data_IF_528575592242
#
_entry.id   IF_528575592242
#
_cell.length_a   1.000
_cell.length_b   1.000
_cell.length_c   1.000
_cell.angle_alpha   90.00
_cell.angle_beta   90.00
_cell.angle_gamma   90.00
#
_symmetry.space_group_name_H-M   'P 1'
#
loop_
_entity.id
_entity.type
_entity.pdbx_description
1 polymer ?
#
# COMPACT_ATOMS: atom_id res chain seq x y z
N UNK A 1 51.14 12.16 19.73
CA UNK A 1 50.91 13.82 18.17
C UNK A 1 51.40 14.94 19.25
N UNK A 2 52.31 15.60 18.95
CA UNK A 2 52.82 16.71 19.84
C UNK A 2 52.10 17.53 19.21
N UNK A 3 51.05 18.98 19.72
CA UNK A 3 50.37 19.83 19.15
C UNK A 3 51.81 20.87 19.21
N UNK A 4 51.86 21.41 18.07
CA UNK A 4 52.32 22.64 17.66
C UNK A 4 51.79 23.99 18.48
N UNK A 5 52.00 23.98 19.23
CA UNK A 5 51.36 25.29 19.82
C UNK A 5 52.77 26.15 20.69
N UNK A 6 53.75 26.08 19.53
CA UNK A 6 55.10 26.72 20.41
C UNK A 6 55.72 27.98 19.52
N UNK A 7 54.87 29.37 19.56
CA UNK A 7 55.26 30.24 19.08
C UNK A 7 54.01 31.36 17.92
N UNK A 8 53.14 31.64 18.55
CA UNK A 8 52.29 32.60 18.39
C UNK A 8 52.16 33.59 19.38
N UNK A 9 52.27 35.09 18.94
CA UNK A 9 51.40 35.50 20.13
C UNK A 9 49.96 35.40 20.68
N UNK A 10 49.83 36.33 21.68
CA UNK A 10 48.85 35.85 22.37
C UNK A 10 47.43 35.73 22.06
N UNK A 11 47.21 37.02 21.34
CA UNK A 11 46.24 36.92 19.79
C UNK A 11 45.92 36.08 19.26
N UNK A 12 47.21 35.33 18.45
CA UNK A 12 46.91 34.15 17.67
C UNK A 12 46.30 32.70 18.23
N UNK A 13 46.93 32.67 19.59
CA UNK A 13 46.37 31.58 20.58
C UNK A 13 44.74 31.73 21.00
N UNK A 14 44.61 33.18 21.25
CA UNK A 14 43.13 33.75 21.52
C UNK A 14 42.23 33.05 20.56
N UNK A 15 42.43 33.78 19.10
CA UNK A 15 42.14 33.60 17.63
C UNK A 15 41.58 32.12 17.33
N UNK A 16 42.87 31.43 17.63
CA UNK A 16 43.03 29.85 17.22
C UNK A 16 42.17 29.00 18.58
N UNK A 17 42.05 29.29 19.71
CA UNK A 17 41.16 28.55 20.92
C UNK A 17 39.63 28.51 20.37
N UNK A 18 39.24 30.42 20.01
CA UNK A 18 37.81 30.28 19.58
C UNK A 18 37.57 29.59 18.32
N UNK A 19 38.55 29.74 17.54
CA UNK A 19 38.22 28.61 16.26
C UNK A 19 37.61 27.15 16.14
N UNK A 20 39.02 26.85 17.05
CA UNK A 20 38.58 25.59 17.48
C UNK A 20 37.28 24.93 18.12
N UNK A 21 36.88 25.99 19.30
CA UNK A 21 35.98 25.47 19.92
C UNK A 21 34.57 26.11 18.83
N UNK A 22 34.51 26.63 18.34
CA UNK A 22 33.07 27.19 17.44
C UNK A 22 33.33 25.80 16.36
N UNK A 23 34.20 25.67 15.97
CA UNK A 23 34.39 24.11 15.12
C UNK A 23 34.02 22.92 15.37
N UNK A 24 34.34 23.31 16.85
CA UNK A 24 33.95 21.61 17.44
C UNK A 24 32.52 21.52 17.87
N UNK A 25 32.18 22.80 18.36
CA UNK A 25 30.35 23.04 18.79
C UNK A 25 29.12 23.36 17.34
N UNK A 26 29.83 23.31 16.34
CA UNK A 26 29.02 22.95 14.74
C UNK A 26 29.50 21.74 14.76
N UNK A 27 30.50 21.35 14.34
CA UNK A 27 30.12 19.20 14.48
C UNK A 27 29.53 19.08 15.57
N UNK A 28 29.52 18.82 16.52
CA UNK A 28 28.53 18.31 17.40
C UNK A 28 27.17 18.60 17.30
N UNK A 29 26.70 19.93 16.95
CA UNK A 29 25.59 19.95 16.62
C UNK A 29 24.95 19.84 15.20
N UNK A 30 26.13 19.39 14.07
CA UNK A 30 25.79 18.63 12.90
C UNK A 30 25.71 17.19 13.17
N UNK A 31 26.31 16.48 13.78
CA UNK A 31 26.36 14.66 14.00
C UNK A 31 24.77 15.09 15.00
N UNK A 32 24.53 15.53 16.14
CA UNK A 32 23.46 15.58 16.57
C UNK A 32 21.87 15.70 15.85
N UNK A 33 22.00 16.87 14.86
CA UNK A 33 21.01 16.89 13.58
C UNK A 33 21.14 15.61 12.48
N UNK A 34 21.80 15.39 12.03
CA UNK A 34 21.95 14.23 11.11
C UNK A 34 21.21 12.81 11.90
N UNK A 35 21.77 12.39 13.18
CA UNK A 35 21.38 11.40 14.08
C UNK A 35 19.67 11.40 14.48
N UNK A 36 19.16 13.27 14.43
CA UNK A 36 17.67 13.02 15.10
C UNK A 36 16.96 12.81 13.67
N UNK A 37 17.31 13.02 12.77
CA UNK A 37 17.24 13.70 11.23
C UNK A 37 17.20 11.99 10.64
N UNK A 38 18.02 11.33 10.89
CA UNK A 38 17.87 9.87 10.04
C UNK A 38 16.98 9.13 10.70
N UNK A 39 16.49 9.51 12.38
CA UNK A 39 15.81 8.61 13.22
C UNK A 39 14.13 8.85 12.45
N UNK A 40 14.13 10.06 12.77
CA UNK A 40 12.92 10.71 12.53
C UNK A 40 12.94 10.08 10.48
N UNK A 41 13.07 10.44 9.84
CA UNK A 41 13.05 10.06 8.29
C UNK A 41 13.12 8.51 8.84
N UNK A 42 13.12 7.20 9.41
CA UNK A 42 13.57 5.64 8.91
C UNK A 42 12.10 5.50 10.16
N UNK A 43 11.59 6.45 10.93
CA UNK A 43 10.31 5.93 11.63
C UNK A 43 9.17 6.90 10.59
N UNK A 44 9.13 7.71 9.93
CA UNK A 44 8.45 8.00 9.05
C UNK A 44 7.94 6.69 7.87
N UNK A 45 9.19 7.00 7.51
CA UNK A 45 9.18 5.58 6.20
C UNK A 45 8.58 4.28 6.80
N UNK A 46 8.39 3.74 8.29
CA UNK A 46 7.98 2.53 9.04
C UNK A 46 6.67 2.93 8.65
N UNK A 47 6.01 3.90 9.25
CA UNK A 47 4.85 4.59 9.67
C UNK A 47 3.87 4.59 7.87
N UNK A 48 4.20 5.30 7.08
CA UNK A 48 3.83 5.10 5.86
C UNK A 48 3.92 3.82 4.94
N UNK A 49 5.29 3.09 5.31
CA UNK A 49 4.84 1.69 4.94
C UNK A 49 3.50 0.79 5.54
N UNK A 50 3.53 1.02 7.15
CA UNK A 50 2.45 0.24 7.85
C UNK A 50 1.07 1.04 7.62
N UNK A 51 1.33 1.83 7.11
CA UNK A 51 -0.32 2.74 6.96
C UNK A 51 -1.08 2.05 5.73
N UNK A 52 0.19 1.83 4.53
CA UNK A 52 0.28 1.50 3.12
C UNK A 52 -0.54 -0.13 3.01
N UNK A 53 0.54 -0.61 3.90
CA UNK A 53 -0.25 -2.04 3.96
C UNK A 53 -1.54 -2.32 4.47
N UNK A 54 -1.70 -1.79 5.73
CA UNK A 54 -2.98 -1.60 6.34
C UNK A 54 -4.58 -1.08 5.45
N UNK A 55 -3.94 -0.29 4.56
CA UNK A 55 -5.19 0.37 3.41
C UNK A 55 -4.94 -0.86 2.19
N UNK A 56 -4.18 -1.24 1.87
CA UNK A 56 -4.18 -2.62 0.69
C UNK A 56 -5.07 -3.96 1.34
N UNK A 57 -4.56 -4.07 3.18
CA UNK A 57 -4.97 -4.82 3.18
C UNK A 57 -6.55 -5.28 3.39
N UNK A 58 -7.00 -4.07 3.67
CA UNK A 58 -8.62 -3.48 3.79
C UNK A 58 -9.33 -3.50 2.79
N UNK A 59 -8.67 -2.97 1.75
CA UNK A 59 -9.34 -2.96 0.32
C UNK A 59 -9.18 -4.31 -0.46
N UNK A 60 -8.09 -5.06 0.17
CA UNK A 60 -8.72 -7.00 -0.23
C UNK A 60 -9.65 -7.23 0.20
N UNK A 61 -9.88 -7.45 1.92
CA UNK A 61 -10.44 -7.58 2.38
C UNK A 61 -12.02 -7.21 2.41
N UNK A 62 -12.36 -6.04 2.16
CA UNK A 62 -13.44 -5.10 1.33
C UNK A 62 -14.06 -6.43 -0.37
N UNK A 63 -12.89 -6.53 -1.28
CA UNK A 63 -12.81 -7.18 -2.26
C UNK A 63 -13.50 -8.63 -2.32
N UNK A 64 -13.06 -9.18 -1.49
CA UNK A 64 -13.53 -10.60 -1.14
C UNK A 64 -14.88 -10.53 -0.44
N UNK A 65 -15.04 -9.61 0.52
CA UNK A 65 -16.39 -9.50 0.81
C UNK A 65 -17.50 -9.42 0.21
N UNK A 66 -17.48 -8.18 -0.85
CA UNK A 66 -17.88 -8.03 -1.88
C UNK A 66 -18.07 -8.89 -2.95
N UNK A 67 -17.30 -10.02 -3.24
CA UNK A 67 -17.06 -10.30 -4.32
C UNK A 67 -18.00 -12.35 -3.92
N UNK A 68 -18.03 -12.27 -2.24
CA UNK A 68 -18.93 -13.54 -1.45
C UNK A 68 -20.16 -13.05 -1.62
N UNK A 69 -20.58 -11.66 -1.38
CA UNK A 69 -22.04 -10.89 -1.59
C UNK A 69 -22.53 -11.56 -2.43
N UNK A 70 -21.99 -10.89 -3.94
CA UNK A 70 -21.92 -11.34 -5.19
C UNK A 70 -22.64 -12.23 -5.31
N UNK A 71 -21.35 -13.76 -5.04
CA UNK A 71 -21.92 -15.21 -5.38
C UNK A 71 -22.76 -15.93 -4.89
N UNK A 72 -22.98 -14.91 -3.04
CA UNK A 72 -24.23 -15.30 -2.44
C UNK A 72 -25.64 -14.91 -3.16
N UNK A 73 -25.69 -14.08 -3.95
CA UNK A 73 -26.59 -13.37 -4.36
C UNK A 73 -27.06 -14.31 -5.37
N UNK A 74 -26.01 -14.52 -6.50
CA UNK A 74 -26.25 -15.32 -7.28
C UNK A 74 -26.22 -16.71 -7.23
N UNK A 75 -26.01 -16.99 -6.58
CA UNK A 75 -26.27 -18.43 -5.47
C UNK A 75 -27.98 -18.68 -5.30
N UNK A 76 -28.56 -17.75 -4.90
CA UNK A 76 -29.78 -17.51 -4.55
C UNK A 76 -31.12 -17.42 -5.51
N UNK A 77 -30.65 -16.78 -6.64
CA UNK A 77 -31.02 -16.00 -7.99
C UNK A 77 -31.75 -17.39 -8.85
N UNK A 78 -33.28 -17.36 -8.25
CA UNK A 78 -33.97 -18.70 -9.30
C UNK A 78 -33.44 -18.81 -10.68
N UNK A 79 -33.63 -17.23 -11.26
CA UNK A 79 -33.17 -16.93 -12.64
C UNK A 79 -31.92 -17.87 -13.27
N UNK A 80 -31.07 -17.57 -12.41
CA UNK A 80 -29.72 -17.54 -12.15
C UNK A 80 -29.56 -19.76 -12.38
N UNK A 81 -29.85 -19.96 -11.54
CA UNK A 81 -30.16 -21.09 -11.06
C UNK A 81 -30.81 -22.18 -12.52
N UNK A 82 -32.05 -21.44 -13.05
CA UNK A 82 -32.97 -21.99 -13.80
C UNK A 82 -31.97 -22.38 -15.14
N UNK A 83 -31.25 -21.03 -15.22
CA UNK A 83 -30.87 -20.80 -16.74
C UNK A 83 -29.40 -21.94 -16.77
N UNK A 84 -28.81 -22.24 -15.27
CA UNK A 84 -27.77 -22.97 -15.85
C UNK A 84 -27.69 -24.23 -15.90
N UNK A 85 -29.16 -24.99 -14.92
CA UNK A 85 -29.73 -26.25 -15.26
C UNK A 85 -30.61 -26.85 -16.42
N UNK A 86 -30.73 -25.93 -16.96
CA UNK A 86 -31.73 -25.92 -18.61
C UNK A 86 -31.30 -25.90 -19.03
N UNK A 87 -29.55 -26.31 -19.75
CA UNK A 87 -29.22 -26.54 -21.20
C UNK A 87 -29.43 -26.45 -22.07
N UNK A 88 -30.37 -24.71 -22.24
CA UNK A 88 -30.77 -24.36 -23.48
C UNK A 88 -29.80 -23.26 -23.50
N UNK A 89 -30.32 -22.06 -24.60
CA UNK A 89 -29.54 -20.60 -24.62
C UNK A 89 -29.63 -20.18 -23.26
N UNK A 90 -28.48 -19.00 -22.95
CA UNK A 90 -28.59 -18.97 -22.12
C UNK A 90 -29.78 -17.17 -21.80
N UNK A 91 -30.85 -16.87 -21.24
CA UNK A 91 -32.05 -16.04 -21.66
C UNK A 91 -30.88 -14.85 -20.88
N UNK A 92 -31.59 -13.65 -22.22
CA UNK A 92 -31.11 -12.45 -22.33
C UNK A 92 -31.49 -11.95 -20.50
N UNK A 93 -32.54 -12.00 -20.24
CA UNK A 93 -32.84 -11.49 -18.85
C UNK A 93 -31.81 -11.88 -17.88
N UNK A 94 -31.30 -13.25 -17.78
CA UNK A 94 -30.43 -13.22 -16.79
C UNK A 94 -29.44 -12.76 -16.87
N UNK A 95 -28.59 -13.14 -18.31
CA UNK A 95 -26.90 -12.18 -18.49
C UNK A 95 -27.44 -10.58 -18.39
N UNK A 96 -28.65 -9.73 -18.15
CA UNK A 96 -28.76 -8.72 -17.41
C UNK A 96 -28.14 -8.71 -15.78
N UNK A 97 -29.47 -9.39 -15.43
CA UNK A 97 -29.08 -9.63 -14.24
C UNK A 97 -27.26 -10.06 -13.56
N UNK A 98 -26.54 -11.07 -14.32
CA UNK A 98 -25.24 -11.13 -14.42
C UNK A 98 -24.34 -9.62 -14.30
N UNK A 99 -24.54 -9.48 -15.39
CA UNK A 99 -23.97 -7.76 -15.86
C UNK A 99 -23.94 -6.80 -14.47
N UNK A 100 -25.74 -6.55 -14.12
CA UNK A 100 -25.85 -5.61 -13.42
C UNK A 100 -25.25 -6.35 -11.69
N UNK A 101 -25.23 -7.69 -11.19
CA UNK A 101 -24.66 -8.09 -10.28
C UNK A 101 -23.50 -7.67 -9.67
N UNK A 102 -22.98 -7.92 -11.13
CA UNK A 102 -20.96 -7.67 -11.34
C UNK A 102 -20.52 -6.12 -11.82
N UNK A 103 -21.06 -5.60 -12.30
CA UNK A 103 -20.38 -4.44 -12.72
C UNK A 103 -19.98 -3.66 -11.79
N UNK A 104 -20.07 -3.50 -10.73
CA UNK A 104 -19.22 -2.99 -9.40
C UNK A 104 -17.93 -3.15 -9.35
N UNK A 105 -17.52 -4.77 -9.54
CA UNK A 105 -16.62 -5.18 -9.76
C UNK A 105 -15.60 -5.52 -10.74
N UNK A 106 -16.12 -5.35 -12.12
CA UNK A 106 -15.37 -5.75 -12.71
C UNK A 106 -14.27 -5.35 -13.50
N UNK A 107 -13.87 -4.06 -13.09
CA UNK A 107 -12.14 -4.03 -13.15
C UNK A 107 -11.21 -4.35 -12.16
N UNK A 108 -11.80 -5.02 -10.86
CA UNK A 108 -10.95 -6.00 -10.18
C UNK A 108 -11.16 -7.27 -10.33
N UNK A 109 -12.33 -7.90 -10.51
CA UNK A 109 -12.72 -9.45 -10.70
C UNK A 109 -12.80 -9.58 -11.64
N UNK A 110 -12.76 -10.66 -12.20
CA UNK A 110 -13.28 -11.25 -13.31
C UNK A 110 -14.01 -12.55 -12.88
N UNK A 111 -15.15 -13.04 -13.29
CA UNK A 111 -16.61 -13.55 -13.10
C UNK A 111 -16.61 -14.77 -14.16
N UNK A 112 -17.17 -16.17 -14.00
CA UNK A 112 -17.35 -17.14 -14.75
C UNK A 112 -18.27 -17.54 -14.33
N UNK A 113 -18.96 -18.38 -14.83
CA UNK A 113 -20.29 -19.17 -15.17
C UNK A 113 -20.30 -20.02 -15.59
N UNK A 114 -20.56 -21.32 -15.30
CA UNK A 114 -20.03 -22.11 -15.83
C UNK A 114 -21.51 -23.22 -15.60
N UNK A 115 -22.07 -24.27 -16.56
CA UNK A 115 -23.15 -24.70 -16.78
C UNK A 115 -23.00 -26.25 -15.73
N UNK A 116 -23.95 -26.91 -15.59
CA UNK A 116 -23.44 -28.39 -15.09
C UNK A 116 -22.38 -29.13 -16.14
N UNK A 117 -22.66 -28.92 -17.43
CA UNK A 117 -21.69 -29.60 -18.24
C UNK A 117 -20.21 -29.25 -17.97
N UNK A 118 -19.92 -28.06 -17.39
CA UNK A 118 -18.58 -27.48 -17.45
C UNK A 118 -18.60 -26.32 -18.81
N UNK A 119 -19.47 -26.08 -19.54
CA UNK A 119 -19.45 -24.94 -20.39
C UNK A 119 -19.74 -23.85 -19.63
N UNK A 120 -18.80 -22.80 -20.11
CA UNK A 120 -18.65 -21.37 -20.18
C UNK A 120 -20.16 -20.80 -20.70
N UNK A 121 -20.84 -20.08 -19.99
CA UNK A 121 -22.22 -19.47 -19.87
C UNK A 121 -22.15 -18.03 -19.66
N UNK A 122 -21.34 -17.23 -19.12
CA UNK A 122 -21.27 -15.94 -18.83
C UNK A 122 -19.35 -15.85 -18.28
N UNK A 123 -18.95 -14.86 -19.08
CA UNK A 123 -18.22 -13.79 -17.93
C UNK A 123 -17.74 -12.80 -18.42
N UNK A 124 -16.87 -12.16 -17.52
CA UNK A 124 -17.27 -10.57 -17.40
C UNK A 124 -15.50 -9.82 -17.77
#
# INVERSE_FOLDING_TARGET
MKLIFTRGTFREKLFSSMLFTTLTTLMLCSSLLLIVFSSRMEDSARQEADTLISVVSSSISDLRDSTEKIGSKLNRNSLVINAMSGGGAFPQQTYYELYNATSGLRDYVQFYLYDTNGALQYST
#
